data_IF_525665438885
#
_entry.id   IF_525665438885
#
_cell.length_a   1.000
_cell.length_b   1.000
_cell.length_c   1.000
_cell.angle_alpha   90.00
_cell.angle_beta   90.00
_cell.angle_gamma   90.00
#
_symmetry.space_group_name_H-M   'P 1'
#
loop_
_entity.id
_entity.type
_entity.pdbx_description
1 polymer ?
#
# COMPACT_ATOMS: atom_id res chain seq x y z
N UNK A 1 18.07 6.58 55.44
CA UNK A 1 17.23 5.33 54.94
C UNK A 1 16.26 5.42 54.95
N UNK A 2 15.87 7.18 54.67
CA UNK A 2 14.87 7.96 53.96
C UNK A 2 14.21 7.75 52.37
N UNK A 3 15.41 7.82 51.82
CA UNK A 3 15.87 8.16 50.26
C UNK A 3 15.46 6.60 49.90
N UNK A 4 15.96 5.65 50.58
CA UNK A 4 15.80 4.26 49.76
C UNK A 4 13.79 3.61 50.02
N UNK A 5 13.09 3.84 50.91
CA UNK A 5 11.50 3.81 50.81
C UNK A 5 11.22 4.66 49.88
N UNK A 6 11.49 6.08 50.05
CA UNK A 6 11.03 6.67 48.60
C UNK A 6 11.20 6.32 47.29
N UNK A 7 12.57 5.90 46.99
CA UNK A 7 12.96 5.47 45.46
C UNK A 7 11.58 3.72 45.21
N UNK A 8 11.33 3.32 46.19
CA UNK A 8 10.85 1.55 46.21
C UNK A 8 9.45 2.23 46.44
N UNK A 9 8.56 3.40 46.68
CA UNK A 9 7.31 4.13 46.28
C UNK A 9 7.32 4.16 45.38
N UNK A 10 8.17 5.13 44.40
CA UNK A 10 8.32 5.73 43.13
C UNK A 10 8.17 4.45 42.30
N UNK A 11 8.80 3.28 42.62
CA UNK A 11 8.87 2.08 41.87
C UNK A 11 7.21 1.60 41.71
N UNK A 12 7.28 1.54 42.95
CA UNK A 12 5.81 0.48 43.56
C UNK A 12 4.84 1.60 42.60
N UNK A 13 4.71 2.48 41.84
CA UNK A 13 3.51 3.26 41.65
C UNK A 13 3.64 2.86 39.92
N UNK A 14 4.64 2.72 39.94
CA UNK A 14 4.68 2.45 38.12
C UNK A 14 4.47 0.87 37.77
N UNK A 15 4.11 -0.10 38.58
CA UNK A 15 3.49 -1.25 38.56
C UNK A 15 1.85 -1.37 39.10
N UNK A 16 1.17 -0.09 38.74
CA UNK A 16 -0.18 -0.07 38.47
C UNK A 16 -0.33 -0.10 36.80
N UNK A 17 -0.85 -1.20 36.78
CA UNK A 17 -0.81 -1.66 35.44
C UNK A 17 -1.73 -0.83 34.52
N UNK A 18 -0.81 -0.81 33.02
CA UNK A 18 -1.43 -0.20 31.98
C UNK A 18 -2.74 -0.81 31.33
N UNK A 19 -4.05 -0.70 31.77
CA UNK A 19 -5.20 -1.41 31.19
C UNK A 19 -4.95 -0.76 30.26
N UNK A 20 -5.33 -1.86 29.24
CA UNK A 20 -5.37 -1.59 27.69
C UNK A 20 -6.74 -1.26 27.20
N UNK A 21 -7.59 -1.43 28.44
CA UNK A 21 -9.54 -1.55 27.85
C UNK A 21 -9.71 0.05 27.57
N UNK A 22 -9.08 1.32 27.82
CA UNK A 22 -9.64 2.75 28.33
C UNK A 22 -9.40 3.58 26.64
N UNK A 23 -10.85 3.80 25.97
CA UNK A 23 -11.03 4.89 24.66
C UNK A 23 -10.52 6.01 25.22
N UNK A 24 -8.98 6.02 25.83
CA UNK A 24 -8.75 7.42 26.44
C UNK A 24 -7.55 8.10 25.47
N UNK A 25 -7.89 9.53 24.97
CA UNK A 25 -7.25 9.84 23.92
C UNK A 25 -5.66 9.32 23.76
N UNK A 26 -4.86 8.95 24.88
CA UNK A 26 -3.75 8.50 24.71
C UNK A 26 -3.29 7.28 24.14
N UNK A 27 -4.23 6.64 24.63
CA UNK A 27 -4.59 5.06 23.87
C UNK A 27 -5.02 4.93 22.68
N UNK A 28 -5.71 5.82 21.80
CA UNK A 28 -6.20 6.37 20.73
C UNK A 28 -4.65 6.54 20.32
N UNK A 29 -3.74 7.91 20.24
CA UNK A 29 -2.43 8.17 20.01
C UNK A 29 -1.50 7.29 19.50
N UNK A 30 -1.70 6.54 20.98
CA UNK A 30 -0.72 4.85 20.28
C UNK A 30 -0.80 4.40 20.05
N UNK A 31 -1.90 4.08 19.09
CA UNK A 31 -2.75 3.06 18.32
C UNK A 31 -2.53 3.61 16.91
N UNK A 32 -2.92 4.71 17.29
CA UNK A 32 -2.53 5.70 15.97
C UNK A 32 -0.94 5.41 14.99
N UNK A 33 -0.24 5.36 16.56
CA UNK A 33 1.62 5.88 16.01
C UNK A 33 2.03 4.23 16.09
N UNK A 34 1.71 3.33 16.72
CA UNK A 34 1.81 2.17 16.28
C UNK A 34 1.73 1.56 15.16
N UNK A 35 -0.02 1.98 14.39
CA UNK A 35 -0.39 1.66 13.35
C UNK A 35 0.47 2.37 11.93
N UNK A 36 0.64 3.55 12.23
CA UNK A 36 2.04 4.25 11.14
C UNK A 36 2.95 3.43 11.17
N UNK A 37 3.46 3.30 12.13
CA UNK A 37 5.02 2.84 12.13
C UNK A 37 5.53 1.69 12.03
N UNK A 38 4.46 0.58 12.64
CA UNK A 38 4.42 -0.72 12.86
C UNK A 38 4.07 -1.24 11.50
N UNK A 39 2.75 -0.98 11.26
CA UNK A 39 2.70 -1.43 9.89
C UNK A 39 3.16 -0.48 8.75
N UNK A 40 2.38 0.16 8.09
CA UNK A 40 2.39 1.20 7.04
C UNK A 40 3.74 1.84 6.76
N UNK A 41 4.61 2.37 7.63
CA UNK A 41 5.92 2.67 7.41
C UNK A 41 6.84 1.90 6.79
N UNK A 42 6.86 0.92 7.87
CA UNK A 42 7.77 -0.50 7.73
C UNK A 42 7.34 -1.27 6.40
N UNK A 43 6.29 -1.57 6.41
CA UNK A 43 5.81 -2.32 5.19
C UNK A 43 5.77 -1.24 3.85
N UNK A 44 6.10 0.23 3.87
CA UNK A 44 6.32 0.24 3.12
C UNK A 44 7.82 0.57 2.60
N UNK A 45 8.55 0.82 3.52
CA UNK A 45 10.25 0.41 3.31
C UNK A 45 10.70 -0.63 2.99
N UNK A 46 10.16 -2.11 3.58
CA UNK A 46 10.64 -3.27 2.42
C UNK A 46 9.76 -3.58 1.14
N UNK A 47 8.66 -2.50 1.11
CA UNK A 47 8.90 -2.63 0.00
C UNK A 47 9.55 -1.95 -1.09
N UNK A 48 9.76 -0.63 -0.80
CA UNK A 48 10.71 -0.29 -1.76
C UNK A 48 11.94 -0.44 -1.39
N UNK A 49 12.33 -1.48 -0.70
CA UNK A 49 13.96 -2.10 -0.43
C UNK A 49 13.84 -3.20 -1.78
N UNK A 50 12.50 -3.65 -1.88
CA UNK A 50 12.12 -5.19 -2.98
C UNK A 50 12.37 -4.38 -4.16
N UNK A 51 11.66 -3.13 -4.14
CA UNK A 51 11.43 -2.42 -5.90
C UNK A 51 13.33 -2.12 -5.94
N UNK A 52 13.85 -1.61 -5.19
CA UNK A 52 15.11 -0.86 -5.14
C UNK A 52 16.51 -2.24 -5.70
N UNK A 53 15.94 -3.54 -5.13
CA UNK A 53 16.76 -5.25 -5.99
C UNK A 53 16.53 -5.25 -7.19
N UNK A 54 14.93 -4.87 -7.35
CA UNK A 54 14.45 -5.51 -8.69
C UNK A 54 15.24 -4.00 -9.91
N UNK A 55 15.12 -2.84 -9.54
CA UNK A 55 15.36 -2.09 -10.56
C UNK A 55 17.67 -2.32 -10.41
N UNK A 56 18.08 -2.55 -9.32
CA UNK A 56 19.58 -2.58 -9.62
C UNK A 56 19.63 -3.52 -10.22
N UNK A 57 18.42 -4.86 -10.24
CA UNK A 57 19.53 -6.12 -10.85
C UNK A 57 18.76 -6.22 -12.65
N UNK A 58 17.78 -5.04 -12.59
CA UNK A 58 17.52 -5.34 -14.32
C UNK A 58 18.63 -4.91 -15.33
N UNK A 59 18.21 -5.29 -16.35
CA UNK A 59 19.52 -5.35 -17.66
C UNK A 59 18.57 -4.52 -18.45
N UNK A 60 18.31 -3.39 -18.34
CA UNK A 60 18.01 -2.43 -19.96
C UNK A 60 18.28 -3.14 -21.46
N UNK A 61 17.07 -3.57 -22.13
CA UNK A 61 17.32 -3.67 -23.70
C UNK A 61 17.52 -2.44 -24.44
N UNK A 62 18.35 -2.11 -24.75
CA UNK A 62 18.50 -0.58 -25.29
C UNK A 62 18.10 -0.93 -27.07
N UNK A 63 17.67 -2.59 -27.66
CA UNK A 63 17.51 -2.29 -28.85
C UNK A 63 15.93 -2.77 -29.08
N UNK A 64 15.50 -2.58 -27.90
CA UNK A 64 13.52 -2.43 -27.81
C UNK A 64 13.20 -1.32 -27.13
N UNK A 65 12.15 -1.29 -27.55
CA UNK A 65 11.06 -0.08 -26.50
C UNK A 65 11.53 0.01 -25.01
N UNK A 66 11.80 1.02 -24.36
CA UNK A 66 12.05 0.76 -23.16
C UNK A 66 11.01 0.96 -22.43
N UNK A 67 10.58 -0.49 -21.43
CA UNK A 67 9.10 -0.16 -20.39
C UNK A 67 9.50 0.82 -19.63
N UNK A 68 7.94 2.10 -19.67
CA UNK A 68 7.49 2.81 -18.92
C UNK A 68 7.83 2.57 -17.03
N UNK A 69 7.44 1.37 -16.71
CA UNK A 69 7.83 0.98 -15.58
C UNK A 69 8.58 -0.48 -15.47
N UNK A 70 9.59 -0.56 -14.60
CA UNK A 70 10.23 -1.55 -14.34
C UNK A 70 9.18 -2.14 -13.48
N UNK A 71 9.50 -3.94 -13.83
CA UNK A 71 8.33 -4.84 -13.42
C UNK A 71 9.81 -5.95 -13.35
N UNK A 72 9.26 -6.92 -12.77
CA UNK A 72 9.94 -7.80 -12.40
C UNK A 72 9.24 -9.11 -13.57
N UNK A 73 10.47 -10.39 -13.89
CA UNK A 73 9.40 -10.62 -14.77
C UNK A 73 9.29 -12.35 -13.52
N UNK A 74 8.40 -13.36 -13.62
CA UNK A 74 7.39 -14.17 -12.53
C UNK A 74 8.88 -14.90 -11.90
N UNK A 75 9.99 -15.21 -12.97
CA UNK A 75 11.10 -15.49 -12.50
C UNK A 75 12.37 -15.23 -11.39
N UNK A 76 12.40 -13.78 -11.56
CA UNK A 76 13.51 -12.68 -11.26
C UNK A 76 12.41 -11.79 -9.72
N UNK A 77 11.27 -12.41 -9.74
CA UNK A 77 10.79 -11.43 -8.75
C UNK A 77 10.99 -12.77 -7.66
N UNK A 78 11.16 -14.19 -7.79
CA UNK A 78 11.65 -14.79 -6.61
C UNK A 78 12.49 -14.63 -5.75
N UNK A 79 13.45 -13.97 -6.36
CA UNK A 79 14.88 -13.20 -5.83
C UNK A 79 14.15 -12.02 -4.59
N UNK A 80 13.27 -11.41 -4.90
CA UNK A 80 12.98 -10.24 -3.76
C UNK A 80 11.62 -10.62 -2.98
N UNK A 81 11.10 -11.84 -3.12
CA UNK A 81 10.02 -12.16 -1.80
C UNK A 81 10.20 -12.32 -0.88
N UNK A 82 11.25 -12.19 0.01
CA UNK A 82 11.43 -11.81 1.66
C UNK A 82 11.21 -10.78 2.00
N UNK A 83 11.50 -9.70 1.21
CA UNK A 83 11.17 -8.20 1.22
C UNK A 83 9.12 -7.86 1.55
N UNK A 84 8.65 -8.67 -0.03
CA UNK A 84 7.40 -8.61 -0.18
C UNK A 84 6.94 -9.26 1.43
N UNK A 85 7.64 -10.56 1.88
CA UNK A 85 6.93 -11.62 2.19
C UNK A 85 6.56 -10.60 4.06
N UNK A 86 7.67 -9.93 3.99
CA UNK A 86 7.87 -9.20 4.97
C UNK A 86 6.78 -8.06 5.05
N UNK A 87 6.78 -6.95 4.47
CA UNK A 87 5.60 -6.17 4.06
C UNK A 87 4.04 -6.71 4.20
N UNK A 88 4.13 -7.61 3.54
CA UNK A 88 2.55 -8.54 3.74
C UNK A 88 2.46 -8.72 5.73
N UNK A 89 3.27 -9.41 5.41
CA UNK A 89 2.81 -9.72 7.16
C UNK A 89 2.97 -9.16 8.26
N UNK A 90 3.49 -7.51 7.89
CA UNK A 90 3.89 -6.28 9.04
C UNK A 90 2.54 -5.73 8.87
N UNK A 91 1.93 -5.58 7.35
CA UNK A 91 0.45 -5.18 7.23
C UNK A 91 -0.76 -5.50 7.83
N UNK A 92 -0.77 -7.66 7.00
CA UNK A 92 -1.90 -7.99 7.94
C UNK A 92 -1.97 -8.35 9.41
N UNK A 93 -0.81 -8.08 9.85
CA UNK A 93 -0.77 -7.85 11.73
C UNK A 93 -1.53 -6.72 12.08
N UNK A 94 -1.10 -5.54 10.96
CA UNK A 94 -1.69 -4.30 11.44
C UNK A 94 -3.18 -3.91 11.20
N UNK A 95 -3.96 -4.41 9.87
CA UNK A 95 -5.18 -4.74 9.90
C UNK A 95 -5.70 -5.89 10.82
N UNK A 96 -4.96 -6.79 11.00
CA UNK A 96 -6.29 -7.79 12.30
C UNK A 96 -5.84 -7.18 13.85
N UNK A 97 -4.96 -5.89 14.14
CA UNK A 97 -4.62 -5.35 15.49
C UNK A 97 -6.15 -4.09 15.64
N UNK A 98 -5.81 -3.27 14.14
CA UNK A 98 -6.29 -2.41 14.99
C UNK A 98 -7.61 -1.93 13.66
N UNK A 99 -7.87 -2.87 13.00
CA UNK A 99 -9.20 -2.95 11.97
C UNK A 99 -10.53 -3.13 12.91
N UNK A 100 -11.57 -1.73 13.46
CA UNK A 100 -12.16 -1.78 13.88
C UNK A 100 -13.49 -2.13 12.87
N UNK A 101 -14.81 -3.25 13.85
CA UNK A 101 -15.55 -3.92 13.22
C UNK A 101 -16.55 -3.51 13.80
N UNK A 102 -17.87 -3.33 12.94
CA UNK A 102 -19.11 -3.17 13.25
C UNK A 102 -20.02 -4.71 14.19
N UNK A 103 -21.02 -4.41 14.53
CA UNK A 103 -21.69 -6.16 15.16
C UNK A 103 -21.56 -6.98 14.13
N UNK A 104 -21.58 -6.85 13.28
CA UNK A 104 -22.20 -7.92 12.23
C UNK A 104 -20.26 -8.72 11.55
N UNK A 105 -19.00 -8.02 11.99
CA UNK A 105 -18.42 -8.42 12.13
C UNK A 105 -17.49 -8.06 10.42
N UNK A 106 -18.48 -6.47 9.95
CA UNK A 106 -17.98 -6.04 8.64
C UNK A 106 -16.96 -4.87 9.25
N UNK A 107 -16.20 -4.10 9.00
CA UNK A 107 -14.80 -3.52 8.91
C UNK A 107 -15.45 -1.90 8.71
N UNK A 108 -15.59 -0.90 9.82
CA UNK A 108 -15.66 0.16 10.03
C UNK A 108 -14.56 0.96 9.15
N UNK A 109 -15.07 1.46 8.11
CA UNK A 109 -13.40 2.15 6.96
C UNK A 109 -13.02 3.51 7.96
N UNK A 110 -13.59 4.29 8.18
CA UNK A 110 -13.52 5.33 8.48
C UNK A 110 -12.66 5.63 10.51
N UNK A 111 -13.22 4.63 10.93
CA UNK A 111 -12.76 4.07 12.63
C UNK A 111 -10.82 4.31 12.35
N UNK A 112 -10.06 3.42 10.79
CA UNK A 112 -8.95 3.04 11.34
C UNK A 112 -8.37 4.27 10.15
N UNK A 113 -7.33 4.95 10.67
CA UNK A 113 -6.56 5.99 9.68
C UNK A 113 -5.86 5.23 8.83
N UNK A 114 -5.43 4.18 9.25
CA UNK A 114 -3.69 3.38 8.18
C UNK A 114 -4.76 2.17 7.47
N UNK A 115 -5.26 1.76 8.15
CA UNK A 115 -5.91 0.51 7.34
C UNK A 115 -5.97 -0.18 5.78
N UNK A 116 -6.64 1.09 5.09
CA UNK A 116 -6.46 1.32 4.15
C UNK A 116 -4.87 1.16 3.19
N UNK A 117 -4.24 2.07 3.65
CA UNK A 117 -2.61 2.36 3.09
C UNK A 117 -1.98 0.89 3.62
N UNK A 118 -2.41 -0.10 4.82
CA UNK A 118 -1.84 -1.11 5.17
C UNK A 118 -2.47 -2.06 3.68
N UNK A 119 -4.28 -2.41 3.14
CA UNK A 119 -4.26 -2.93 2.03
C UNK A 119 -3.47 -2.77 1.00
N UNK A 120 -3.60 -1.27 0.65
CA UNK A 120 -2.71 -1.01 -0.50
C UNK A 120 -1.17 -1.64 -0.59
N UNK A 121 -0.13 -1.63 0.64
CA UNK A 121 0.70 -2.08 0.74
C UNK A 121 0.62 -3.69 0.23
N UNK A 122 0.28 -4.23 0.76
CA UNK A 122 -0.13 -5.68 0.45
C UNK A 122 -0.55 -5.80 -1.10
N UNK A 123 -1.22 -5.58 -1.48
CA UNK A 123 -1.40 -5.57 -2.41
C UNK A 123 -0.30 -5.08 -4.07
N UNK A 124 0.16 -4.05 -3.38
CA UNK A 124 1.28 -3.57 -3.96
C UNK A 124 2.58 -4.56 -4.11
N UNK A 125 2.78 -5.17 -2.74
CA UNK A 125 4.01 -6.53 -2.67
C UNK A 125 3.27 -8.01 -2.99
N UNK A 126 1.75 -8.24 -3.31
CA UNK A 126 1.31 -9.05 -4.10
C UNK A 126 1.69 -8.63 -5.73
N UNK A 127 1.84 -7.55 -5.73
CA UNK A 127 2.12 -6.83 -7.46
C UNK A 127 3.26 -7.43 -7.51
N UNK A 128 4.22 -6.99 -7.44
CA UNK A 128 6.06 -7.41 -7.31
C UNK A 128 6.06 -8.58 -7.26
N UNK A 129 5.65 -10.17 -6.21
CA UNK A 129 5.60 -11.11 -6.37
C UNK A 129 4.68 -11.46 -7.75
N UNK A 130 4.23 -10.53 -8.77
CA UNK A 130 3.35 -11.59 -10.05
C UNK A 130 2.09 -12.66 -9.49
N UNK A 131 1.50 -12.36 -7.72
CA UNK A 131 0.31 -12.83 -7.42
C UNK A 131 -0.89 -11.60 -7.79
N UNK A 132 -0.99 -11.42 -9.51
CA UNK A 132 -1.57 -10.62 -9.73
C UNK A 132 -3.08 -10.54 -9.16
N UNK A 133 -3.81 -11.55 -9.31
CA UNK A 133 -4.82 -11.63 -8.32
C UNK A 133 -5.36 -10.72 -7.29
N UNK A 134 -4.40 -11.67 -6.35
CA UNK A 134 -4.01 -11.08 -5.52
C UNK A 134 -4.24 -9.99 -4.81
N UNK A 135 -3.30 -9.33 -5.47
CA UNK A 135 -2.93 -7.90 -5.52
C UNK A 135 -4.60 -7.06 -5.67
N UNK A 136 -4.97 -7.69 -7.14
CA UNK A 136 -6.57 -6.95 -7.54
C UNK A 136 -7.49 -7.17 -6.42
N UNK A 137 -7.28 -8.18 -5.56
CA UNK A 137 -8.83 -8.59 -4.48
C UNK A 137 -8.25 -7.51 -3.38
N UNK A 138 -6.96 -6.71 -3.09
CA UNK A 138 -6.46 -6.09 -2.18
C UNK A 138 -6.71 -4.61 -2.79
N UNK A 139 -6.78 -4.19 -3.90
CA UNK A 139 -7.07 -3.07 -4.08
C UNK A 139 -8.75 -2.75 -4.72
N UNK A 140 -9.28 -3.98 -5.23
CA UNK A 140 -10.92 -4.23 -5.54
C UNK A 140 -11.12 -3.78 -4.15
N UNK A 141 -10.84 -4.19 -2.61
CA UNK A 141 -11.72 -4.23 -1.57
C UNK A 141 -11.67 -3.16 -0.64
N UNK A 142 -10.23 -2.05 -1.43
CA UNK A 142 -10.00 -0.41 -1.10
C UNK A 142 -10.92 0.48 -1.79
N UNK A 143 -11.19 0.11 -2.84
CA UNK A 143 -12.27 0.77 -3.89
C UNK A 143 -13.34 0.92 -3.74
N UNK A 144 -13.85 -0.41 -3.43
CA UNK A 144 -15.03 -1.06 -2.61
C UNK A 144 -15.46 -0.11 -1.35
N UNK A 145 -14.66 -0.46 -0.59
CA UNK A 145 -14.77 0.01 1.21
C UNK A 145 -14.57 0.94 2.01
N UNK A 146 -13.92 1.92 1.31
CA UNK A 146 -13.01 2.88 1.45
C UNK A 146 -13.12 4.20 0.80
N UNK A 147 -14.79 4.41 0.46
CA UNK A 147 -15.05 4.88 -0.46
C UNK A 147 -14.51 6.76 -0.43
N UNK A 148 -14.99 6.83 1.21
CA UNK A 148 -14.14 8.23 1.59
C UNK A 148 -12.86 8.60 1.58
N UNK A 149 -12.16 7.83 1.18
CA UNK A 149 -10.65 7.58 1.45
C UNK A 149 -10.22 8.49 -0.09
N UNK A 150 -9.22 9.42 -0.21
CA UNK A 150 -8.51 9.40 -1.28
C UNK A 150 -7.37 8.04 -1.55
N UNK A 151 -7.13 7.31 -0.72
CA UNK A 151 -6.36 6.60 -1.26
C UNK A 151 -6.63 5.23 -2.24
N UNK A 152 -8.15 5.77 -2.33
CA UNK A 152 -9.06 4.58 -3.53
C UNK A 152 -8.71 5.09 -4.59
N UNK A 153 -7.75 6.40 -4.78
CA UNK A 153 -7.63 6.61 -6.34
C UNK A 153 -6.33 6.05 -6.30
N UNK A 154 -5.19 5.47 -5.13
CA UNK A 154 -4.27 5.02 -5.45
C UNK A 154 -4.63 3.75 -5.47
N UNK A 155 -5.37 3.00 -4.98
CA UNK A 155 -5.74 1.84 -5.22
C UNK A 155 -5.99 1.45 -7.07
N UNK A 156 -7.23 2.40 -7.28
CA UNK A 156 -6.95 2.46 -8.62
C UNK A 156 -6.07 2.26 -9.34
N UNK A 157 -5.04 3.38 -9.24
CA UNK A 157 -3.89 3.58 -10.01
C UNK A 157 -2.61 2.48 -9.79
N UNK A 158 -2.82 1.45 -8.97
CA UNK A 158 -2.29 -0.02 -9.22
C UNK A 158 -3.39 -0.98 -9.23
N UNK A 159 -4.98 -0.80 -9.56
CA UNK A 159 -5.54 -1.92 -10.84
C UNK A 159 -5.06 -1.68 -11.88
N UNK A 160 -4.96 -0.34 -12.61
CA UNK A 160 -4.57 -0.24 -13.77
C UNK A 160 -3.35 -0.81 -14.29
N UNK A 161 -2.12 -0.88 -13.34
CA UNK A 161 -0.84 -1.09 -13.62
C UNK A 161 -0.81 -2.81 -13.62
N UNK A 162 -1.96 -3.17 -12.80
CA UNK A 162 -2.19 -5.11 -12.34
C UNK A 162 -2.79 -5.27 -13.82
N UNK A 163 -3.55 -4.89 -14.33
CA UNK A 163 -4.51 -4.85 -15.79
C UNK A 163 -3.61 -4.84 -16.57
N UNK A 164 -2.58 -3.64 -16.96
CA UNK A 164 -1.68 -3.86 -17.70
C UNK A 164 -0.84 -4.76 -18.08
N UNK A 165 -0.49 -5.45 -16.44
CA UNK A 165 0.06 -6.71 -16.96
C UNK A 165 0.08 -8.04 -17.17
N UNK A 166 -1.55 -8.25 -16.78
CA UNK A 166 -1.82 -9.26 -17.31
C UNK A 166 -2.77 -8.52 -19.08
N UNK A 167 -2.31 -7.93 -19.42
CA UNK A 167 -2.65 -7.46 -20.72
C UNK A 167 -4.12 -7.13 -21.01
N UNK A 168 -4.69 -7.22 -19.72
CA UNK A 168 -6.47 -6.61 -20.07
C UNK A 168 -6.65 -5.35 -20.11
N UNK A 169 -6.03 -4.36 -21.20
CA UNK A 169 -6.58 -2.84 -21.04
C UNK A 169 -7.85 -2.72 -21.31
N UNK A 170 -8.86 -3.23 -21.86
CA UNK A 170 -10.29 -3.35 -21.52
C UNK A 170 -10.42 -2.90 -19.91
N UNK A 171 -10.47 -3.97 -19.05
CA UNK A 171 -10.34 -4.00 -17.61
C UNK A 171 -9.77 -2.85 -17.05
N UNK A 172 -9.15 -2.20 -17.23
CA UNK A 172 -8.22 -1.05 -16.85
C UNK A 172 -8.81 0.14 -17.06
N UNK A 173 -9.54 0.35 -18.26
CA UNK A 173 -10.00 1.83 -19.14
C UNK A 173 -10.89 1.87 -17.67
N UNK A 174 -12.09 1.77 -17.56
CA UNK A 174 -12.84 2.87 -16.54
C UNK A 174 -12.26 2.82 -15.34
N UNK A 175 -10.97 2.38 -14.41
CA UNK A 175 -10.55 2.66 -13.22
C UNK A 175 -9.27 4.28 -14.04
N UNK A 176 -8.96 3.77 -15.01
CA UNK A 176 -8.09 5.10 -15.74
C UNK A 176 -8.78 6.39 -16.41
N UNK A 177 -10.04 6.03 -16.85
CA UNK A 177 -11.03 7.30 -16.58
C UNK A 177 -11.93 7.75 -15.83
N UNK A 178 -11.83 7.41 -14.71
CA UNK A 178 -12.48 7.54 -13.24
C UNK A 178 -11.30 8.63 -12.74
N UNK A 179 -10.23 7.95 -12.91
CA UNK A 179 -8.39 8.90 -12.59
C UNK A 179 -8.42 10.07 -13.32
N UNK A 180 -8.61 9.81 -14.53
CA UNK A 180 -8.88 11.56 -15.21
C UNK A 180 -9.90 12.32 -14.95
N UNK A 181 -11.15 12.03 -14.73
CA UNK A 181 -12.03 12.78 -14.19
C UNK A 181 -12.38 13.33 -13.04
N UNK A 182 -11.43 12.99 -12.12
CA UNK A 182 -11.53 13.19 -10.92
C UNK A 182 -10.56 14.78 -10.57
N UNK A 183 -11.34 15.71 -10.34
CA UNK A 183 -10.98 17.34 -10.44
C UNK A 183 -9.55 17.09 -9.23
N UNK A 184 -10.05 16.93 -8.13
CA UNK A 184 -8.52 17.07 -7.05
C UNK A 184 -8.24 15.08 -6.73
N UNK A 185 -7.05 15.46 -7.52
CA UNK A 185 -6.44 14.18 -7.43
C UNK A 185 -5.43 14.51 -6.18
N UNK A 186 -4.32 13.78 -5.36
CA UNK A 186 -3.46 14.07 -4.42
C UNK A 186 -2.17 14.15 -5.47
N UNK A 187 -1.62 15.40 -5.39
CA UNK A 187 -0.77 16.17 -6.55
C UNK A 187 0.40 14.85 -6.55
N UNK A 188 0.93 13.82 -5.57
CA UNK A 188 1.90 13.10 -5.85
C UNK A 188 1.18 12.01 -7.29
N UNK A 189 -0.13 11.58 -6.93
CA UNK A 189 -0.66 10.31 -8.25
C UNK A 189 -0.92 11.26 -9.35
N UNK A 190 -1.44 12.70 -9.30
CA UNK A 190 -1.52 13.74 -10.97
C UNK A 190 0.01 13.60 -11.14
N UNK A 191 1.15 13.72 -10.70
CA UNK A 191 2.22 13.24 -11.36
C UNK A 191 2.40 12.08 -11.91
N UNK A 192 1.75 10.95 -11.41
CA UNK A 192 2.92 9.60 -11.68
C UNK A 192 1.13 8.95 -13.13
N UNK A 193 -0.28 9.87 -13.31
CA UNK A 193 -0.70 9.44 -13.93
C UNK A 193 -0.38 9.72 -15.26
N UNK A 194 0.17 10.48 -15.94
CA UNK A 194 0.59 10.90 -17.45
C UNK A 194 1.79 9.11 -17.29
N UNK A 195 2.49 8.76 -17.05
CA UNK A 195 3.15 7.61 -16.82
C UNK A 195 2.20 6.03 -17.61
N UNK A 196 1.53 6.50 -16.27
CA UNK A 196 0.39 5.19 -16.44
C UNK A 196 -0.49 5.40 -17.73
N UNK A 197 -0.63 6.51 -18.11
CA UNK A 197 -1.33 6.76 -19.44
C UNK A 197 -0.95 6.47 -20.55
N UNK A 198 0.62 6.55 -20.63
CA UNK A 198 1.46 6.21 -21.70
C UNK A 198 1.32 4.63 -21.66
N UNK A 199 1.92 4.44 -20.49
CA UNK A 199 1.42 2.72 -20.51
C UNK A 199 0.55 2.04 -21.06
N UNK A 200 -0.62 2.78 -21.02
CA UNK A 200 -2.08 1.96 -21.38
C UNK A 200 -1.90 1.89 -22.83
N UNK A 201 -1.28 3.32 -23.72
CA UNK A 201 -1.36 3.37 -24.84
C UNK A 201 -0.45 2.30 -25.41
N UNK A 202 1.14 2.19 -25.00
CA UNK A 202 1.86 1.16 -25.40
C UNK A 202 1.26 -0.12 -25.22
N UNK A 203 0.71 -0.53 -24.25
CA UNK A 203 0.10 -1.79 -23.98
C UNK A 203 -1.02 -1.63 -25.17
N UNK A 204 -1.91 -1.03 -25.93
CA UNK A 204 -2.26 -0.86 -27.15
C UNK A 204 -2.06 -0.67 -28.27
N UNK A 205 -0.55 -0.90 -28.41
CA UNK A 205 0.45 -1.04 -30.02
C UNK A 205 0.05 0.66 -30.39
N UNK A 206 -0.16 1.77 -29.67
CA UNK A 206 -0.20 3.32 -30.58
C UNK A 206 0.85 4.35 -29.36
N UNK A 207 1.78 4.01 -29.90
CA UNK A 207 3.42 5.07 -29.25
C UNK A 207 3.08 5.95 -28.99
N UNK A 208 2.67 6.59 -30.35
CA UNK A 208 2.39 8.44 -30.77
C UNK A 208 1.85 8.99 -30.09
N UNK A 209 0.58 8.14 -29.36
CA UNK A 209 -0.17 8.82 -28.29
C UNK A 209 0.49 8.59 -26.72
N UNK A 210 0.86 7.62 -26.69
CA UNK A 210 1.90 7.47 -25.41
C UNK A 210 2.77 8.55 -25.37
N UNK A 211 3.32 9.35 -26.70
CA UNK A 211 4.60 9.97 -26.55
C UNK A 211 4.06 11.61 -26.14
N UNK A 212 2.77 11.25 -26.09
CA UNK A 212 1.82 13.05 -26.03
C UNK A 212 1.62 13.19 -24.61
N UNK A 213 1.51 11.84 -23.74
CA UNK A 213 1.14 11.97 -22.25
C UNK A 213 2.01 12.19 -21.42
N UNK A 214 3.44 12.17 -21.87
CA UNK A 214 5.06 12.54 -21.39
C UNK A 214 5.64 13.69 -21.26
#
# INVERSE_FOLDING_TARGET
MVYKGFVILLCSSFIMGCSTHKNTFVHRGFHNLTNRFNGYYYSCENINEGIYKIEKNHKALYDQLLPVFIFPNKDDAKTTFPEFDKAIKKSSICIQRHTIKNENGQEIPEAGKWIDNNWINIGIAHFYKHELFSAIENFDYVIRTYTQSQDRYWAMYWICRVYHELGSTVSSEPYLNQLKSVRHLPKALKNCLPALIAEFYIKRNQPEEAAKCL
#
